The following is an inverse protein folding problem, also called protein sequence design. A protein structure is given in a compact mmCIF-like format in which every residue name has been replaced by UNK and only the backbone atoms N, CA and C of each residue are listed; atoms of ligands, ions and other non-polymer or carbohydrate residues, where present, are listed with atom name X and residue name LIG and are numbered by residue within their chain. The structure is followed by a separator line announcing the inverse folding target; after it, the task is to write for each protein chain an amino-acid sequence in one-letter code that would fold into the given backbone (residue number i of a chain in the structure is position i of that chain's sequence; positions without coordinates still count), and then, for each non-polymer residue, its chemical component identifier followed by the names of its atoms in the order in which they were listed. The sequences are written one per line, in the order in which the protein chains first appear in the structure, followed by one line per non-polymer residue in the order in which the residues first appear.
data_IF_676420308773
#
_entry.id   IF_676420308773
#
_cell.length_a   1.000
_cell.length_b   1.000
_cell.length_c   1.000
_cell.angle_alpha   90.00
_cell.angle_beta   90.00
_cell.angle_gamma   90.00
#
_symmetry.space_group_name_H-M   'P 1'
#
loop_
_entity.id
_entity.type
_entity.pdbx_description
1 polymer ?
#
# COMPACT_ATOMS: atom_id res chain seq x y z
N UNK A 1 -12.54 -15.86 30.87
CA UNK A 1 -13.34 -17.30 30.25
C UNK A 1 -12.26 -18.60 31.29
N UNK A 2 -11.63 -18.82 31.30
CA UNK A 2 -10.57 -19.64 31.82
C UNK A 2 -11.19 -19.71 33.26
N UNK A 3 -10.88 -18.72 34.15
CA UNK A 3 -11.36 -18.51 35.42
C UNK A 3 -13.15 -18.65 35.89
N UNK A 4 -14.07 -18.54 34.79
CA UNK A 4 -14.98 -18.66 34.99
C UNK A 4 -15.83 -20.11 34.57
N UNK A 5 -14.94 -20.95 33.65
CA UNK A 5 -15.10 -22.07 33.65
C UNK A 5 -14.71 -22.87 35.01
N UNK A 6 -13.26 -22.61 35.60
CA UNK A 6 -13.02 -23.34 36.85
C UNK A 6 -13.54 -23.24 37.68
N UNK A 7 -14.61 -22.15 38.17
CA UNK A 7 -15.38 -21.61 39.13
C UNK A 7 -16.33 -22.70 38.99
N UNK A 8 -17.63 -22.63 37.58
CA UNK A 8 -18.43 -23.67 37.29
C UNK A 8 -17.92 -24.71 37.51
N UNK A 9 -17.06 -25.29 37.17
CA UNK A 9 -16.73 -27.00 37.04
C UNK A 9 -16.39 -27.31 39.16
N UNK A 10 -15.97 -25.77 39.88
CA UNK A 10 -15.95 -26.55 41.06
C UNK A 10 -17.09 -26.21 41.84
N UNK A 11 -18.29 -25.47 41.27
CA UNK A 11 -19.25 -26.14 41.96
C UNK A 11 -20.26 -27.05 41.71
N UNK A 12 -20.08 -27.69 40.05
CA UNK A 12 -20.81 -28.77 39.82
C UNK A 12 -20.30 -29.73 40.64
N UNK A 13 -18.93 -29.99 41.07
CA UNK A 13 -18.56 -30.68 41.99
C UNK A 13 -18.57 -31.02 43.47
N UNK A 14 -18.92 -29.61 43.63
CA UNK A 14 -19.14 -29.59 45.25
C UNK A 14 -20.82 -29.49 45.25
N UNK A 15 -21.37 -29.84 44.27
CA UNK A 15 -23.00 -30.04 44.07
C UNK A 15 -23.75 -28.96 44.24
N UNK A 16 -23.32 -27.44 44.45
CA UNK A 16 -23.87 -26.21 44.02
C UNK A 16 -24.95 -25.98 43.36
N UNK A 17 -24.40 -26.71 42.29
CA UNK A 17 -24.86 -26.84 40.42
C UNK A 17 -25.34 -28.38 40.09
N UNK A 18 -26.66 -28.54 39.49
CA UNK A 18 -26.67 -29.35 39.26
C UNK A 18 -26.16 -29.87 37.38
N UNK A 19 -26.21 -31.23 36.78
CA UNK A 19 -25.90 -31.69 35.95
C UNK A 19 -26.61 -30.69 34.95
N UNK A 20 -27.83 -30.61 34.85
CA UNK A 20 -28.40 -29.57 34.14
C UNK A 20 -28.45 -28.11 33.68
N UNK A 21 -28.15 -27.72 34.86
CA UNK A 21 -27.81 -26.00 34.76
C UNK A 21 -26.37 -25.82 34.47
N UNK A 22 -25.06 -26.70 34.88
CA UNK A 22 -24.12 -26.79 34.63
C UNK A 22 -24.36 -26.66 32.87
N UNK A 23 -24.79 -27.89 32.51
CA UNK A 23 -24.84 -28.32 30.99
C UNK A 23 -25.02 -26.84 30.16
N UNK A 24 -26.50 -26.33 30.88
CA UNK A 24 -26.91 -25.03 30.35
C UNK A 24 -25.93 -23.88 30.22
N UNK A 25 -25.33 -23.82 31.40
CA UNK A 25 -24.62 -22.58 31.39
C UNK A 25 -22.77 -22.68 30.40
N UNK A 26 -22.63 -23.72 30.50
CA UNK A 26 -21.52 -24.35 28.95
C UNK A 26 -22.13 -23.60 27.80
N UNK A 27 -22.96 -24.17 27.45
CA UNK A 27 -23.84 -24.09 26.43
C UNK A 27 -23.96 -22.56 25.88
N UNK A 28 -24.64 -22.01 26.70
CA UNK A 28 -24.61 -20.10 27.06
C UNK A 28 -23.73 -19.55 26.46
N UNK A 29 -22.32 -19.98 27.54
CA UNK A 29 -20.90 -19.58 27.49
C UNK A 29 -20.12 -19.74 26.05
N UNK A 30 -20.41 -20.84 25.59
CA UNK A 30 -19.90 -21.40 24.09
C UNK A 30 -20.80 -20.54 23.15
N UNK A 31 -21.97 -20.34 23.35
CA UNK A 31 -22.90 -19.46 22.23
C UNK A 31 -22.48 -18.05 22.46
N UNK A 32 -22.31 -17.67 23.42
CA UNK A 32 -21.40 -15.69 23.48
C UNK A 32 -20.68 -15.87 22.73
N UNK A 33 -19.26 -16.75 23.19
CA UNK A 33 -18.41 -16.64 22.95
C UNK A 33 -18.30 -17.04 20.98
N UNK A 34 -19.02 -17.67 20.53
CA UNK A 34 -18.68 -18.17 19.32
C UNK A 34 -19.85 -16.73 18.24
N UNK A 35 -20.47 -16.02 19.16
CA UNK A 35 -21.25 -15.29 18.49
C UNK A 35 -20.29 -13.88 18.60
N UNK A 36 -19.61 -14.00 19.42
CA UNK A 36 -18.80 -12.81 20.01
C UNK A 36 -17.15 -12.85 18.95
N UNK A 37 -17.13 -13.74 18.15
CA UNK A 37 -15.97 -14.05 17.48
C UNK A 37 -16.67 -13.72 16.49
N UNK A 38 -17.71 -14.05 15.52
CA UNK A 38 -18.09 -14.16 14.22
C UNK A 38 -18.91 -12.62 14.21
N UNK A 39 -18.95 -11.86 15.25
CA UNK A 39 -19.57 -10.52 15.20
C UNK A 39 -18.08 -9.84 15.03
N UNK A 40 -16.52 -10.39 15.55
CA UNK A 40 -15.54 -9.87 15.30
C UNK A 40 -15.04 -9.80 13.55
N UNK A 41 -15.43 -10.99 13.14
CA UNK A 41 -15.10 -11.37 12.08
C UNK A 41 -16.19 -10.76 11.05
N UNK A 42 -17.13 -10.40 11.06
CA UNK A 42 -18.02 -9.52 10.34
C UNK A 42 -18.15 -7.96 11.27
N UNK A 43 -17.18 -7.58 11.34
CA UNK A 43 -17.04 -6.03 11.44
C UNK A 43 -17.60 -5.45 9.72
N UNK A 44 -18.16 -4.62 9.89
CA UNK A 44 -18.35 -4.09 8.58
C UNK A 44 -17.59 -3.61 8.05
N UNK A 45 -17.26 -4.23 6.35
CA UNK A 45 -16.25 -3.12 5.90
C UNK A 45 -17.19 -2.80 4.93
N UNK A 46 -16.99 -1.13 5.12
CA UNK A 46 -17.47 -0.21 5.49
C UNK A 46 -17.47 -0.08 3.82
N UNK A 47 -16.44 0.26 3.04
CA UNK A 47 -16.38 -0.05 1.26
C UNK A 47 -14.94 -0.92 0.76
N UNK A 48 -15.26 -1.32 -0.24
CA UNK A 48 -14.25 -1.84 -0.79
C UNK A 48 -13.19 -0.85 -2.12
N UNK A 49 -12.14 -0.81 -1.59
CA UNK A 49 -11.16 -0.59 -2.19
C UNK A 49 -11.00 -0.76 -3.74
N UNK A 50 -10.85 -0.07 -4.98
CA UNK A 50 -11.08 0.03 -6.31
C UNK A 50 -9.57 -0.24 -6.73
N UNK A 51 -8.51 0.47 -6.03
CA UNK A 51 -7.26 1.11 -6.60
C UNK A 51 -6.49 2.06 -6.02
N UNK A 52 -5.21 2.33 -6.36
CA UNK A 52 -4.65 3.53 -5.97
C UNK A 52 -4.77 4.85 -7.12
N UNK A 53 -5.85 5.61 -6.44
CA UNK A 53 -5.94 6.99 -7.34
C UNK A 53 -4.47 7.58 -7.57
N UNK A 54 -3.98 8.47 -6.68
CA UNK A 54 -2.18 8.73 -6.64
C UNK A 54 -1.70 8.31 -5.73
N UNK A 55 -0.51 8.32 -5.49
CA UNK A 55 1.12 8.88 -4.70
C UNK A 55 1.03 10.32 -4.24
N UNK A 56 0.95 10.67 -3.27
CA UNK A 56 2.00 12.09 -3.31
C UNK A 56 3.28 11.96 -3.21
N UNK A 57 4.24 12.79 -3.97
CA UNK A 57 5.56 12.69 -3.40
C UNK A 57 6.17 13.89 -3.13
N UNK A 58 6.82 13.99 -2.07
CA UNK A 58 7.18 15.31 -1.49
C UNK A 58 8.94 15.64 -1.44
N UNK A 59 9.42 16.13 -2.26
CA UNK A 59 10.72 16.52 -2.72
C UNK A 59 11.23 18.14 -2.87
N UNK A 60 12.83 18.04 -2.73
CA UNK A 60 13.46 19.79 -2.65
C UNK A 60 12.68 20.18 -4.01
N UNK A 61 13.08 20.10 -5.06
CA UNK A 61 12.28 20.89 -6.32
C UNK A 61 11.49 19.70 -7.00
N UNK A 62 10.54 19.95 -7.43
CA UNK A 62 9.20 19.02 -8.04
C UNK A 62 9.61 18.98 -9.44
N UNK A 63 10.33 20.43 -10.04
CA UNK A 63 10.68 20.68 -11.08
C UNK A 63 11.83 19.48 -12.02
N UNK A 64 12.63 18.87 -11.21
CA UNK A 64 13.26 17.76 -11.55
C UNK A 64 12.90 16.75 -11.42
N UNK A 65 12.00 15.99 -10.35
CA UNK A 65 11.28 15.36 -10.43
C UNK A 65 10.18 15.02 -11.65
N UNK A 66 9.76 16.09 -11.98
CA UNK A 66 8.39 16.33 -13.24
C UNK A 66 9.15 15.79 -14.81
N UNK A 67 10.81 16.18 -15.07
CA UNK A 67 11.98 16.19 -16.25
C UNK A 67 12.10 15.04 -16.20
N UNK A 68 12.33 14.60 -15.19
CA UNK A 68 12.91 13.36 -14.95
C UNK A 68 11.94 11.84 -15.21
N UNK A 69 10.72 12.04 -14.96
CA UNK A 69 9.76 10.89 -14.75
C UNK A 69 9.34 11.52 -16.53
N UNK A 70 9.27 12.38 -16.70
CA UNK A 70 8.47 12.66 -18.38
C UNK A 70 9.85 11.97 -19.23
N UNK A 71 10.64 12.48 -19.09
CA UNK A 71 11.76 11.84 -20.14
C UNK A 71 12.56 10.86 -20.01
N UNK A 72 12.53 10.01 -18.75
CA UNK A 72 13.23 8.80 -18.23
C UNK A 72 11.69 7.62 -18.46
N UNK A 73 10.64 7.88 -17.94
CA UNK A 73 9.87 7.21 -18.06
C UNK A 73 8.22 7.16 -18.59
N UNK A 74 8.46 8.66 -19.66
CA UNK A 74 7.39 8.83 -20.64
C UNK A 74 6.24 9.14 -19.79
N UNK A 75 6.25 10.05 -18.89
CA UNK A 75 5.03 10.32 -18.22
C UNK A 75 4.59 10.95 -18.73
N UNK A 76 2.69 11.78 -19.14
CA UNK A 76 2.34 12.94 -19.45
C UNK A 76 2.63 13.36 -17.66
N UNK A 77 2.78 15.36 -17.79
CA UNK A 77 2.58 15.90 -17.11
C UNK A 77 1.53 16.99 -17.05
N UNK A 78 1.22 17.12 -15.89
CA UNK A 78 0.00 18.64 -16.24
C UNK A 78 0.39 18.98 -15.21
N UNK A 79 0.06 20.39 -15.02
CA UNK A 79 0.32 21.58 -13.95
C UNK A 79 -0.77 20.87 -12.71
N UNK A 80 -0.47 21.31 -11.40
CA UNK A 80 -1.00 21.01 -10.36
C UNK A 80 -1.57 22.23 -10.25
N UNK A 81 -2.67 21.84 -9.51
CA UNK A 81 -3.73 23.61 -9.00
C UNK A 81 -3.35 24.77 -7.89
N UNK A 82 -1.97 23.93 -7.26
CA UNK A 82 -1.60 24.56 -6.30
C UNK A 82 0.07 25.91 -6.54
N UNK A 83 -0.76 26.85 -7.70
CA UNK A 83 0.08 27.74 -7.74
C UNK A 83 1.75 27.46 -8.57
N UNK A 84 1.10 26.76 -9.59
CA UNK A 84 3.09 25.85 -10.01
C UNK A 84 3.85 25.32 -9.00
N UNK A 85 3.52 24.73 -8.09
CA UNK A 85 4.58 24.07 -6.78
C UNK A 85 4.39 22.68 -7.03
N UNK A 86 4.19 21.97 -7.62
CA UNK A 86 3.61 20.91 -8.16
C UNK A 86 3.10 20.34 -9.69
N UNK A 87 3.47 19.05 -9.83
CA UNK A 87 2.93 18.63 -11.02
C UNK A 87 2.35 17.61 -10.65
N UNK A 88 0.94 17.03 -11.95
CA UNK A 88 0.68 15.79 -11.72
C UNK A 88 1.56 14.96 -12.81
N UNK A 89 1.73 13.76 -12.58
CA UNK A 89 2.70 12.76 -13.43
C UNK A 89 1.85 11.55 -14.00
N UNK A 90 0.97 11.70 -14.80
CA UNK A 90 0.16 10.83 -15.38
C UNK A 90 0.81 9.53 -15.89
N UNK A 91 0.70 8.17 -15.48
CA UNK A 91 0.61 6.89 -16.60
C UNK A 91 -0.17 6.11 -16.37
N UNK A 92 -0.42 5.13 -17.64
CA UNK A 92 -1.56 4.30 -17.89
C UNK A 92 -1.97 4.30 -19.50
N UNK A 93 -2.57 3.59 -19.84
CA UNK A 93 -3.08 3.05 -21.29
C UNK A 93 -3.23 4.61 -21.81
N UNK A 94 -4.38 5.18 -20.78
CA UNK A 94 -4.97 5.96 -22.00
C UNK A 94 -5.08 7.23 -20.28
N UNK A 95 -4.08 8.37 -20.48
CA UNK A 95 -3.85 9.45 -19.66
C UNK A 95 -5.22 10.49 -19.56
N UNK A 96 -6.04 10.35 -18.06
CA UNK A 96 -7.42 11.37 -17.97
C UNK A 96 -8.49 10.20 -17.68
N UNK A 97 -8.25 8.94 -18.43
CA UNK A 97 -9.07 7.90 -18.21
C UNK A 97 -9.35 7.56 -17.27
N UNK A 98 -8.75 7.33 -15.73
CA UNK A 98 -8.95 6.62 -14.94
C UNK A 98 -7.78 5.67 -14.43
N UNK A 99 -6.51 6.76 -14.64
CA UNK A 99 -5.37 6.14 -14.81
C UNK A 99 -4.90 6.22 -13.31
N UNK A 100 -3.75 6.42 -13.12
CA UNK A 100 -3.26 6.72 -11.87
C UNK A 100 -2.25 7.40 -12.02
N UNK A 101 -2.02 8.29 -11.29
CA UNK A 101 -0.67 9.36 -11.08
C UNK A 101 0.17 9.45 -10.04
N UNK A 102 0.87 9.91 -10.22
CA UNK A 102 2.34 10.82 -9.03
C UNK A 102 1.68 12.30 -8.72
N UNK A 103 1.49 12.57 -7.55
CA UNK A 103 2.19 14.33 -7.69
C UNK A 103 3.12 14.43 -6.88
N UNK A 104 4.00 15.06 -7.55
CA UNK A 104 5.37 15.55 -7.23
C UNK A 104 4.84 16.89 -6.99
N UNK A 105 5.67 17.43 -5.61
CA UNK A 105 5.55 18.58 -5.12
C UNK A 105 6.46 18.95 -4.33
N UNK A 106 6.75 19.91 -4.48
CA UNK A 106 7.85 20.88 -3.26
C UNK A 106 7.36 20.97 -1.77
N UNK A 107 8.28 20.55 -1.29
CA UNK A 107 8.28 20.32 0.29
C UNK A 107 7.99 21.83 1.07
N UNK A 108 7.03 21.89 2.05
CA UNK A 108 6.23 23.23 2.14
C UNK A 108 6.79 23.43 3.63
N UNK A 109 7.08 24.28 4.34
CA UNK A 109 6.61 24.77 5.93
C UNK A 109 5.61 24.01 6.36
N UNK A 110 5.19 23.21 7.17
CA UNK A 110 3.98 23.37 8.19
C UNK A 110 4.17 23.50 9.66
N UNK A 111 2.78 24.42 9.65
CA UNK A 111 2.65 24.76 10.97
C UNK A 111 2.61 24.12 12.06
N UNK A 112 2.16 22.90 11.81
CA UNK A 112 1.66 21.92 12.27
C UNK A 112 2.29 20.32 11.84
N UNK A 113 3.50 19.96 11.75
CA UNK A 113 4.40 18.94 11.32
C UNK A 113 3.90 17.53 11.58
N UNK A 114 3.46 16.52 10.82
CA UNK A 114 3.26 15.18 11.69
C UNK A 114 4.01 14.88 12.13
N UNK A 115 3.93 13.99 13.07
CA UNK A 115 4.59 12.96 13.87
C UNK A 115 5.43 11.83 12.53
N UNK A 116 6.81 11.47 13.01
CA UNK A 116 7.43 10.50 11.88
C UNK A 116 6.59 9.45 11.90
N UNK A 117 6.55 9.03 10.66
CA UNK A 117 6.32 7.72 10.49
C UNK A 117 6.89 7.15 11.01
N UNK A 118 6.72 5.72 11.43
CA UNK A 118 6.77 4.75 11.41
C UNK A 118 7.17 3.76 10.29
N UNK A 119 6.57 3.70 9.59
CA UNK A 119 6.19 2.89 8.16
C UNK A 119 6.52 4.03 7.26
N UNK A 120 7.43 3.61 6.00
CA UNK A 120 7.43 4.30 4.90
C UNK A 120 6.90 3.70 3.76
N UNK A 121 6.87 4.48 2.66
CA UNK A 121 6.89 3.67 1.14
C UNK A 121 8.45 3.35 1.13
N UNK A 122 8.87 1.96 0.77
CA UNK A 122 10.31 1.47 0.54
C UNK A 122 10.46 1.82 -1.10
N UNK A 123 9.71 1.48 -2.00
CA UNK A 123 9.71 1.78 -3.52
C UNK A 123 8.50 1.73 -4.15
N UNK A 124 8.13 2.32 -5.22
CA UNK A 124 7.24 2.20 -6.34
C UNK A 124 8.02 1.51 -7.54
N UNK A 125 7.17 0.35 -7.74
CA UNK A 125 7.52 -0.21 -8.94
C UNK A 125 6.11 -0.19 -10.37
N UNK A 126 6.86 0.50 -11.29
CA UNK A 126 5.90 0.94 -12.71
C UNK A 126 6.31 -0.66 -13.56
N UNK A 127 5.48 -1.25 -14.56
CA UNK A 127 5.08 -2.35 -15.22
C UNK A 127 5.75 -1.25 -16.37
N UNK A 128 5.98 -1.79 -16.78
CA UNK A 128 6.65 -1.51 -18.85
C UNK A 128 5.97 -2.78 -19.84
N UNK A 129 5.33 -2.16 -20.15
CA UNK A 129 4.72 -3.46 -21.87
C UNK A 129 5.66 -3.70 -22.28
N UNK A 130 5.55 -4.65 -23.12
CA UNK A 130 6.72 -5.21 -24.40
C UNK A 130 8.01 -4.90 -23.93
N UNK A 131 8.12 -5.71 -22.46
CA UNK A 131 9.57 -5.52 -22.16
C UNK A 131 10.68 -6.03 -23.05
N UNK A 132 11.72 -5.54 -23.17
CA UNK A 132 13.06 -5.80 -22.94
C UNK A 132 14.19 -5.71 -22.97
N UNK A 133 15.04 -6.00 -21.88
CA UNK A 133 16.17 -5.69 -20.93
C UNK A 133 17.03 -4.93 -21.46
N UNK A 134 17.66 -5.13 -22.69
CA UNK A 134 18.51 -4.73 -23.64
C UNK A 134 18.24 -2.97 -24.10
N UNK A 135 17.08 -2.57 -24.10
CA UNK A 135 16.18 -1.35 -24.51
C UNK A 135 16.38 -0.75 -23.48
N UNK A 136 15.79 -1.30 -21.93
CA UNK A 136 15.53 -0.74 -20.81
C UNK A 136 16.51 0.03 -20.01
N UNK A 137 17.56 -1.14 -20.43
CA UNK A 137 19.07 -1.20 -19.84
C UNK A 137 19.55 0.06 -20.66
N UNK A 138 19.17 0.76 -21.78
CA UNK A 138 20.18 0.92 -22.35
C UNK A 138 19.50 2.69 -22.28
N UNK A 139 18.08 2.89 -22.22
CA UNK A 139 17.45 3.58 -21.85
C UNK A 139 18.19 4.27 -20.69
N UNK A 140 18.04 3.05 -19.74
CA UNK A 140 18.96 3.97 -18.21
C UNK A 140 20.09 4.40 -17.99
N UNK A 141 21.22 3.58 -19.08
CA UNK A 141 22.66 4.41 -18.93
C UNK A 141 22.39 5.54 -19.96
N UNK A 142 21.61 5.79 -20.53
CA UNK A 142 21.89 6.99 -21.30
C UNK A 142 21.12 8.48 -20.50
N UNK A 143 20.59 7.92 -18.98
CA UNK A 143 20.23 8.81 -18.06
C UNK A 143 21.89 9.35 -17.36
N UNK A 144 22.82 8.44 -17.50
CA UNK A 144 23.85 8.58 -16.36
C UNK A 144 23.73 8.28 -14.93
N UNK A 145 22.67 7.43 -14.69
CA UNK A 145 22.31 6.88 -12.94
C UNK A 145 22.82 5.65 -13.17
N UNK A 146 23.09 5.08 -11.89
CA UNK A 146 23.58 3.81 -11.52
C UNK A 146 22.10 3.64 -11.42
N UNK A 147 22.06 1.99 -11.72
CA UNK A 147 20.42 1.32 -11.55
C UNK A 147 21.30 -0.48 -11.75
N UNK A 148 20.40 -1.04 -11.13
CA UNK A 148 20.94 -2.49 -10.80
C UNK A 148 19.87 -3.38 -11.58
N UNK A 149 20.10 -4.14 -12.46
CA UNK A 149 19.29 -4.76 -13.04
C UNK A 149 19.41 -6.22 -13.28
N UNK A 150 18.17 -6.71 -13.25
CA UNK A 150 17.97 -8.66 -13.32
C UNK A 150 17.24 -8.94 -14.50
N UNK A 151 16.89 -10.05 -15.34
CA UNK A 151 16.06 -10.30 -16.08
C UNK A 151 14.75 -9.99 -15.60
N UNK A 152 14.24 -8.99 -16.36
CA UNK A 152 12.26 -8.85 -16.38
C UNK A 152 12.88 -7.67 -15.41
N UNK A 153 13.45 -7.02 -14.40
CA UNK A 153 13.80 -5.74 -13.52
C UNK A 153 14.86 -5.23 -13.34
N UNK A 154 14.61 -3.83 -13.36
CA UNK A 154 15.09 -2.78 -12.71
C UNK A 154 15.02 -2.14 -11.70
N UNK A 155 16.00 -1.76 -10.66
CA UNK A 155 15.83 -0.97 -9.85
C UNK A 155 16.85 0.16 -10.44
N UNK A 156 16.04 1.60 -10.24
CA UNK A 156 16.97 2.98 -10.20
C UNK A 156 16.82 4.04 -9.71
N UNK A 157 17.61 5.13 -9.15
CA UNK A 157 17.22 5.68 -8.02
C UNK A 157 17.03 6.89 -8.84
N UNK A 158 15.28 8.12 -8.26
CA UNK A 158 15.06 9.26 -8.96
C UNK A 158 16.06 10.56 -8.84
N UNK A 159 15.91 12.00 -8.99
CA UNK A 159 16.60 12.49 -9.08
C UNK A 159 17.18 12.84 -7.33
N UNK A 160 15.93 12.53 -6.54
CA UNK A 160 16.31 12.95 -5.05
C UNK A 160 16.93 11.32 -4.58
N UNK A 161 17.17 10.12 -5.14
CA UNK A 161 17.71 8.97 -4.25
C UNK A 161 16.57 8.04 -3.59
N UNK A 162 15.30 8.14 -4.36
CA UNK A 162 14.24 7.46 -4.32
C UNK A 162 13.89 6.71 -5.38
N UNK A 163 13.93 5.63 -4.32
CA UNK A 163 14.10 3.92 -5.24
C UNK A 163 12.39 4.14 -6.36
N UNK A 164 13.14 3.39 -7.18
CA UNK A 164 11.74 3.32 -8.14
C UNK A 164 12.40 2.12 -8.70
N UNK A 165 10.93 1.22 -9.05
CA UNK A 165 11.62 -0.07 -9.71
C UNK A 165 11.00 -0.28 -10.59
N UNK A 166 11.51 -0.87 -11.89
CA UNK A 166 10.51 -1.26 -13.37
C UNK A 166 10.65 -2.71 -13.64
N UNK A 167 9.10 -3.25 -14.10
CA UNK A 167 9.24 -4.69 -14.26
C UNK A 167 8.27 -5.23 -15.34
N UNK A 168 8.78 -6.07 -16.01
CA UNK A 168 7.76 -6.68 -17.05
C UNK A 168 6.44 -6.87 -16.28
N UNK A 169 5.18 -7.11 -17.35
CA UNK A 169 4.11 -7.58 -16.35
C UNK A 169 3.58 -8.66 -16.22
N UNK A 170 4.78 -9.67 -16.02
CA UNK A 170 5.07 -10.58 -15.68
C UNK A 170 5.35 -11.20 -14.63
N UNK A 171 6.38 -10.64 -14.35
CA UNK A 171 7.19 -11.20 -12.97
C UNK A 171 6.77 -10.93 -11.64
N UNK A 172 5.53 -10.18 -11.34
CA UNK A 172 5.32 -9.64 -9.69
C UNK A 172 3.67 -9.79 -9.62
N UNK A 173 2.61 -10.40 -10.55
CA UNK A 173 1.74 -10.07 -10.86
C UNK A 173 0.57 -11.18 -9.53
N UNK A 174 0.23 -10.88 -8.76
CA UNK A 174 -0.21 -11.70 -8.04
C UNK A 174 -1.41 -12.32 -8.02
N UNK A 175 -2.10 -11.99 -9.31
CA UNK A 175 -3.42 -11.77 -9.58
C UNK A 175 -3.26 -12.75 -10.76
N UNK A 176 -2.46 -13.77 -10.91
CA UNK A 176 -2.56 -14.61 -12.42
C UNK A 176 -2.61 -16.11 -11.98
#
# INVERSE_FOLDING_TARGET
MERFIADLVKDYESGKVDRREFCKTVALAATVYAAGDAAKAQAPRGFKLLGINHISYTCPDYTKVRDWYVSVLGMESTPGKDNGQRANLMFGPEPGKGGSFVVARTARPSANPRPPAQAIVDHVCYTIPNWNDDRVNAALRATGRSFTSRPGNVNVLDPFNYPVQLANSEEENPWK
#
